data_IF_736953781653
#
_entry.id   IF_736953781653
#
_cell.length_a   1.000
_cell.length_b   1.000
_cell.length_c   1.000
_cell.angle_alpha   90.00
_cell.angle_beta   90.00
_cell.angle_gamma   90.00
#
_symmetry.space_group_name_H-M   'P 1'
#
loop_
_entity.id
_entity.type
_entity.pdbx_description
1 polymer ?
#
# COMPACT_ATOMS: atom_id res chain seq x y z
N UNK A 1 -14.11 0.21 9.73
CA UNK A 1 -14.09 -0.74 8.10
C UNK A 1 -13.18 -0.18 7.14
N UNK A 2 -11.97 -0.75 6.86
CA UNK A 2 -11.32 -0.08 5.40
C UNK A 2 -12.32 0.28 4.41
N UNK A 3 -12.31 1.13 3.82
CA UNK A 3 -13.19 0.98 2.73
C UNK A 3 -11.95 1.19 1.03
N UNK A 4 -12.63 0.26 0.42
CA UNK A 4 -11.78 -0.12 -0.56
C UNK A 4 -12.71 0.02 -2.25
N UNK A 5 -10.98 1.27 -2.68
CA UNK A 5 -11.41 1.80 -4.21
C UNK A 5 -11.06 1.03 -5.54
N UNK A 6 -11.42 1.22 -6.16
CA UNK A 6 -11.18 0.43 -7.40
C UNK A 6 -10.87 1.10 -8.50
N UNK A 7 -9.93 1.36 -8.97
CA UNK A 7 -9.51 2.24 -10.18
C UNK A 7 -8.97 1.71 -11.51
N UNK A 8 -9.43 2.24 -12.47
CA UNK A 8 -8.50 1.46 -13.77
C UNK A 8 -7.04 2.03 -14.35
N UNK A 9 -7.17 3.03 -14.61
CA UNK A 9 -6.60 4.03 -14.84
C UNK A 9 -5.91 5.13 -13.84
N UNK A 10 -4.65 5.91 -14.21
CA UNK A 10 -3.99 6.54 -13.93
C UNK A 10 -4.44 8.14 -13.64
N UNK A 11 -5.59 7.90 -14.54
CA UNK A 11 -5.84 9.17 -14.91
C UNK A 11 -7.52 9.33 -13.66
N UNK A 12 -8.52 8.42 -13.82
CA UNK A 12 -9.50 8.13 -12.39
C UNK A 12 -8.81 8.01 -11.17
N UNK A 13 -7.45 7.79 -10.70
CA UNK A 13 -6.51 7.57 -9.70
C UNK A 13 -6.16 8.83 -9.29
N UNK A 14 -6.17 10.13 -10.39
CA UNK A 14 -5.64 11.51 -10.16
C UNK A 14 -6.99 12.22 -10.44
N UNK A 15 -7.87 11.95 -10.64
CA UNK A 15 -9.14 12.98 -10.63
C UNK A 15 -10.19 12.39 -9.34
N UNK A 16 -9.86 11.28 -8.75
CA UNK A 16 -10.29 10.75 -6.92
C UNK A 16 -9.40 11.26 -6.14
N UNK A 17 -7.82 11.50 -6.17
CA UNK A 17 -6.97 12.18 -5.08
C UNK A 17 -7.35 13.89 -5.19
N UNK A 18 -7.68 14.13 -6.32
CA UNK A 18 -7.68 15.33 -6.56
C UNK A 18 -9.33 16.03 -5.82
N UNK A 19 -10.09 14.98 -6.06
CA UNK A 19 -11.36 15.12 -5.23
C UNK A 19 -11.65 14.97 -3.91
N UNK A 20 -10.85 14.09 -3.31
CA UNK A 20 -10.90 13.77 -1.78
C UNK A 20 -9.84 14.41 -1.15
N UNK A 21 -8.51 14.74 -1.24
CA UNK A 21 -7.82 15.04 -0.93
C UNK A 21 -7.29 16.63 -0.96
N UNK A 22 -6.81 17.61 -0.28
CA UNK A 22 -6.47 18.95 -0.75
C UNK A 22 -4.90 19.34 -0.19
N UNK A 23 -4.00 20.70 -0.10
CA UNK A 23 -3.21 21.08 0.40
C UNK A 23 -2.78 21.14 1.66
N UNK A 24 -3.18 20.47 2.51
CA UNK A 24 -3.08 20.09 3.93
C UNK A 24 -2.80 18.83 3.96
N UNK A 25 -3.15 17.82 2.91
CA UNK A 25 -2.57 15.96 2.78
C UNK A 25 -1.31 16.24 2.63
N UNK A 26 -0.74 15.02 2.75
CA UNK A 26 0.81 14.75 2.84
C UNK A 26 0.97 13.28 1.72
N UNK A 27 0.95 13.56 0.58
CA UNK A 27 1.31 12.34 -0.40
C UNK A 27 2.74 12.06 0.00
N UNK A 28 3.24 10.47 0.26
CA UNK A 28 4.83 10.34 0.10
C UNK A 28 4.28 8.86 -0.31
N UNK A 29 5.49 9.22 -1.87
CA UNK A 29 5.78 8.40 -3.01
C UNK A 29 6.46 7.42 -3.02
N UNK A 30 6.42 6.15 -3.79
CA UNK A 30 7.83 5.47 -4.23
C UNK A 30 8.91 5.89 -5.21
N UNK A 31 10.23 6.55 -5.09
CA UNK A 31 10.37 6.92 -5.84
C UNK A 31 10.81 6.46 -6.79
N UNK A 32 10.22 5.40 -7.22
CA UNK A 32 10.44 4.29 -8.43
C UNK A 32 9.32 4.70 -9.06
N UNK A 33 8.08 5.41 -8.80
CA UNK A 33 7.15 6.22 -9.40
C UNK A 33 7.52 7.79 -9.66
N UNK A 34 8.31 8.16 -10.18
CA UNK A 34 8.80 9.36 -10.39
C UNK A 34 8.49 10.10 -11.79
N UNK A 35 8.53 8.95 -12.57
CA UNK A 35 8.23 8.97 -13.94
C UNK A 35 6.40 9.44 -14.24
N UNK A 36 5.67 8.77 -13.47
CA UNK A 36 4.74 9.34 -13.28
C UNK A 36 3.82 10.63 -12.83
N UNK A 37 4.64 11.38 -12.49
CA UNK A 37 4.71 13.06 -12.24
C UNK A 37 3.31 13.09 -11.48
N UNK A 38 2.95 12.76 -10.34
CA UNK A 38 2.14 12.61 -9.56
C UNK A 38 1.45 13.91 -9.33
N UNK A 39 3.15 14.39 -8.58
CA UNK A 39 3.36 15.97 -7.68
C UNK A 39 3.24 16.86 -8.37
N UNK A 40 2.91 16.86 -10.37
CA UNK A 40 2.60 17.85 -11.03
C UNK A 40 1.14 17.71 -11.49
N UNK A 41 0.30 16.81 -10.78
CA UNK A 41 -0.70 16.58 -11.26
C UNK A 41 -2.08 16.57 -10.03
N UNK A 42 -1.51 16.37 -8.44
CA UNK A 42 -2.51 16.78 -7.62
C UNK A 42 -2.49 18.26 -6.23
N UNK A 43 -3.12 18.11 -6.18
CA UNK A 43 -3.42 19.63 -5.39
C UNK A 43 -2.96 19.06 -3.93
N UNK A 44 -1.59 18.96 -3.57
CA UNK A 44 -1.24 18.43 -1.91
C UNK A 44 0.45 18.19 -2.10
N UNK A 45 0.84 18.36 -0.59
CA UNK A 45 2.31 18.35 -0.66
C UNK A 45 2.92 17.06 -1.24
N UNK A 46 3.72 17.06 -2.07
CA UNK A 46 4.43 15.77 -2.30
C UNK A 46 5.52 15.21 -1.55
N UNK A 47 6.29 14.15 -1.35
CA UNK A 47 7.05 13.94 -0.88
C UNK A 47 7.68 12.28 -1.68
N UNK A 48 8.83 12.43 -2.39
CA UNK A 48 9.33 10.74 -2.31
C UNK A 48 10.05 10.29 -1.76
N UNK A 49 9.96 9.20 -1.65
CA UNK A 49 10.98 8.58 -0.76
C UNK A 49 11.69 7.14 -1.24
N UNK A 50 12.70 7.13 -0.92
CA UNK A 50 13.23 5.96 -1.68
C UNK A 50 13.67 5.01 -0.05
N UNK A 51 12.99 3.88 -0.46
CA UNK A 51 13.20 2.96 0.26
C UNK A 51 13.07 1.09 -0.46
N UNK A 52 13.91 0.12 -0.13
CA UNK A 52 13.72 -0.83 -0.22
C UNK A 52 13.69 -1.93 1.55
N UNK A 53 13.86 -3.28 0.77
CA UNK A 53 13.72 -4.34 1.78
C UNK A 53 15.37 -4.17 3.10
N UNK A 54 15.97 -3.68 2.47
CA UNK A 54 17.52 -3.30 3.30
C UNK A 54 17.79 -2.32 4.25
N UNK A 55 16.57 -1.18 3.62
CA UNK A 55 16.45 0.00 4.01
C UNK A 55 14.71 0.06 5.24
N UNK A 56 14.40 -0.92 5.19
CA UNK A 56 13.35 -1.32 6.11
C UNK A 56 13.52 -1.27 7.62
N UNK A 57 14.13 0.04 8.43
CA UNK A 57 14.65 -0.09 9.30
C UNK A 57 14.17 1.35 10.12
N UNK A 58 14.51 1.39 11.75
CA UNK A 58 14.03 2.25 12.30
C UNK A 58 14.42 3.78 11.80
N UNK A 59 15.86 3.85 11.38
CA UNK A 59 16.08 4.86 10.51
C UNK A 59 15.21 5.28 9.44
N UNK A 60 14.56 4.85 8.80
CA UNK A 60 13.91 5.09 7.79
C UNK A 60 12.31 5.52 8.44
N UNK A 61 12.00 5.27 9.43
CA UNK A 61 10.75 5.25 10.57
C UNK A 61 11.20 6.89 10.80
N UNK A 62 12.66 6.86 11.23
CA UNK A 62 12.70 8.75 11.51
C UNK A 62 12.68 9.21 10.72
N UNK A 63 13.11 9.25 9.86
CA UNK A 63 12.92 10.10 8.48
C UNK A 63 11.37 10.30 7.50
N UNK A 64 10.98 9.26 7.78
CA UNK A 64 9.00 9.76 8.07
C UNK A 64 8.78 10.56 8.84
N UNK A 65 8.98 10.55 10.50
CA UNK A 65 8.62 11.48 11.71
C UNK A 65 9.14 12.69 11.17
N UNK A 66 10.73 13.04 10.70
CA UNK A 66 11.18 14.42 10.50
C UNK A 66 10.45 14.66 9.10
N UNK A 67 9.78 13.77 8.01
CA UNK A 67 9.13 14.32 6.85
C UNK A 67 7.89 15.13 7.35
N UNK A 68 6.92 14.66 8.64
CA UNK A 68 5.80 14.48 8.78
C UNK A 68 6.00 16.06 9.25
N UNK A 69 7.09 15.82 10.55
CA UNK A 69 7.44 17.39 11.15
C UNK A 69 7.22 18.42 10.50
N UNK A 70 8.41 18.57 9.18
CA UNK A 70 8.78 19.35 8.17
C UNK A 70 7.19 19.65 7.24
N UNK A 71 6.53 19.06 7.40
CA UNK A 71 5.46 19.51 6.68
C UNK A 71 4.23 19.58 7.55
N UNK A 72 4.54 20.12 8.60
CA UNK A 72 3.38 20.74 9.98
C UNK A 72 2.54 19.70 9.93
N UNK A 73 2.47 18.90 9.84
CA UNK A 73 1.33 17.57 10.09
C UNK A 73 1.22 17.47 11.43
N UNK A 74 -0.71 17.44 11.40
CA UNK A 74 -1.45 18.04 12.68
C UNK A 74 -2.33 16.29 13.29
N UNK A 75 -2.88 15.92 14.09
CA UNK A 75 -3.58 14.89 14.14
C UNK A 75 -5.10 14.68 13.06
N UNK A 76 -5.61 15.90 12.99
CA UNK A 76 -6.28 15.71 11.99
C UNK A 76 -5.83 15.85 10.66
N UNK A 77 -4.39 16.06 10.12
CA UNK A 77 -3.76 15.54 8.54
C UNK A 77 -4.24 14.61 8.38
N UNK A 78 -4.26 13.96 6.84
CA UNK A 78 -4.27 12.71 6.32
C UNK A 78 -3.16 12.45 5.19
N UNK A 79 -2.24 11.48 5.72
CA UNK A 79 -1.39 10.64 4.50
C UNK A 79 -1.85 10.35 3.73
N UNK A 80 -1.61 10.10 2.03
CA UNK A 80 -1.43 9.36 1.39
C UNK A 80 -0.24 8.29 1.37
N UNK A 81 0.02 7.24 1.17
CA UNK A 81 1.49 6.49 0.98
C UNK A 81 1.00 5.62 -0.37
N UNK A 82 1.94 6.19 -1.62
CA UNK A 82 1.53 5.53 -2.68
C UNK A 82 3.06 4.85 -3.21
N UNK A 83 2.89 3.26 -2.99
CA UNK A 83 4.26 2.62 -3.41
C UNK A 83 3.99 1.31 -2.97
N UNK A 84 4.96 0.40 -3.07
CA UNK A 84 5.16 -0.75 -2.68
C UNK A 84 4.98 -1.31 -0.84
N UNK A 85 4.75 -2.67 -1.24
CA UNK A 85 4.67 -3.39 0.74
C UNK A 85 5.35 -2.88 1.48
N UNK A 86 6.70 -2.25 1.27
CA UNK A 86 7.79 -1.64 2.46
C UNK A 86 7.62 -0.46 2.65
N UNK A 87 7.44 0.42 1.47
CA UNK A 87 6.54 1.75 1.79
C UNK A 87 5.45 1.73 2.59
N UNK A 88 4.54 0.70 2.30
CA UNK A 88 3.27 0.73 3.13
C UNK A 88 3.55 0.74 4.16
N UNK A 89 4.40 -0.71 5.08
CA UNK A 89 4.61 -0.73 6.46
C UNK A 89 5.29 0.39 7.29
N UNK A 90 6.12 1.02 6.42
CA UNK A 90 6.72 2.01 7.16
C UNK A 90 6.26 3.36 7.37
N UNK A 91 5.78 3.47 6.16
CA UNK A 91 4.80 4.66 6.88
C UNK A 91 3.65 4.97 7.57
N UNK A 92 2.76 3.77 7.05
CA UNK A 92 2.07 3.47 8.31
C UNK A 92 2.54 3.18 10.10
N UNK A 93 3.07 2.06 9.84
CA UNK A 93 4.58 2.56 11.19
C UNK A 93 4.30 4.09 11.97
N UNK A 94 4.91 4.48 11.19
CA UNK A 94 5.54 6.00 11.24
C UNK A 94 3.64 6.68 11.55
N UNK A 95 3.10 6.81 10.59
CA UNK A 95 1.78 7.36 10.66
C UNK A 95 0.80 7.03 11.77
N UNK A 96 1.26 5.52 12.38
CA UNK A 96 0.29 5.05 13.69
C UNK A 96 1.10 5.79 15.15
N UNK A 97 2.10 6.24 14.99
CA UNK A 97 3.01 6.56 15.95
C UNK A 97 3.30 8.37 16.30
N UNK A 98 3.30 8.44 15.11
CA UNK A 98 3.41 10.19 15.33
C UNK A 98 2.46 10.92 15.36
N UNK A 99 2.18 12.13 16.90
CA UNK A 99 1.34 12.26 17.63
C UNK A 99 0.29 11.40 18.28
N UNK A 100 0.79 10.02 18.35
CA UNK A 100 -0.28 9.18 18.72
C UNK A 100 -1.39 8.73 17.95
N UNK A 101 -0.95 8.81 16.40
CA UNK A 101 -1.49 8.26 15.49
C UNK A 101 -2.29 9.50 14.82
N UNK A 102 -2.21 9.60 13.21
CA UNK A 102 -2.34 10.42 12.19
C UNK A 102 -3.11 9.24 11.19
N UNK A 103 -4.33 9.38 10.68
CA UNK A 103 -4.94 8.87 9.58
C UNK A 103 -4.04 8.66 7.96
N UNK A 104 -3.78 7.39 7.92
CA UNK A 104 -3.34 7.29 6.20
C UNK A 104 -4.55 6.39 5.34
N UNK A 105 -4.51 6.54 3.92
CA UNK A 105 -4.43 6.18 2.48
C UNK A 105 -3.38 5.34 1.86
N UNK A 106 -3.65 4.44 1.84
CA UNK A 106 -2.95 3.74 1.12
C UNK A 106 -3.60 3.58 -0.79
N UNK A 107 -2.15 3.90 -1.39
CA UNK A 107 -2.68 3.64 -3.02
C UNK A 107 -1.36 2.49 -3.04
N UNK A 108 -1.75 0.96 -2.93
CA UNK A 108 -0.80 0.16 -3.60
C UNK A 108 -0.05 0.24 -4.98
N UNK A 109 1.09 0.32 -5.01
CA UNK A 109 1.47 0.00 -6.88
C UNK A 109 1.87 -1.29 -7.37
N UNK A 110 2.26 -2.07 -6.13
CA UNK A 110 2.91 -3.53 -7.13
C UNK A 110 1.94 -4.41 -6.57
N UNK A 111 1.99 -5.83 -7.56
CA UNK A 111 0.65 -6.58 -7.16
C UNK A 111 0.46 -7.00 -5.57
N UNK A 112 1.87 -7.67 -5.47
CA UNK A 112 1.88 -8.41 -3.83
C UNK A 112 0.95 -7.12 -3.29
N UNK A 113 1.29 -5.77 -2.99
CA UNK A 113 1.11 -4.96 -2.33
C UNK A 113 -0.49 -5.02 -2.52
N UNK A 114 -1.24 -5.22 -3.70
CA UNK A 114 -2.35 -4.43 -3.88
C UNK A 114 -2.84 -5.91 -3.73
N UNK A 115 -3.09 -7.37 -3.37
CA UNK A 115 -3.89 -8.36 -2.88
C UNK A 115 -3.34 -8.63 -1.34
N UNK A 116 -2.12 -8.21 -1.34
CA UNK A 116 -2.10 -8.57 0.31
C UNK A 116 -1.38 -7.40 1.45
N UNK A 117 -0.52 -6.72 1.32
CA UNK A 117 0.06 -6.00 2.30
C UNK A 117 -0.71 -5.01 2.81
N UNK A 118 -1.59 -3.87 1.20
CA UNK A 118 -2.15 -3.51 2.29
C UNK A 118 -3.33 -3.50 2.98
N UNK A 119 -3.56 -5.37 3.58
CA UNK A 119 -4.67 -5.66 4.05
C UNK A 119 -4.75 -6.00 5.37
N UNK A 120 -5.36 -6.27 6.30
CA UNK A 120 -4.82 -6.60 7.52
C UNK A 120 -4.48 -5.98 8.77
N UNK A 121 -3.71 -4.62 8.41
CA UNK A 121 -3.70 -3.63 9.67
C UNK A 121 -2.11 -3.59 9.42
N UNK A 122 -0.94 -4.96 9.55
CA UNK A 122 0.09 -5.27 9.70
C UNK A 122 1.25 -4.17 9.36
N UNK A 123 1.60 -3.04 9.92
CA UNK A 123 2.35 -2.31 9.56
C UNK A 123 3.92 -2.47 10.34
N UNK A 124 5.13 -2.46 10.00
CA UNK A 124 6.08 -2.41 10.89
C UNK A 124 7.66 -2.17 9.88
N UNK A 125 8.53 -2.86 11.15
CA UNK A 125 9.93 -2.26 10.08
C UNK A 125 11.28 -3.32 10.70
N UNK A 126 12.15 -3.93 9.89
CA UNK A 126 12.98 -4.82 10.19
C UNK A 126 13.98 -3.98 11.32
N UNK A 127 14.48 -5.33 12.48
CA UNK A 127 15.77 -4.91 13.01
C UNK A 127 16.53 -5.53 13.00
N UNK A 128 17.61 -6.23 13.94
CA UNK A 128 18.88 -6.78 13.98
C UNK A 128 18.57 -7.88 14.99
N UNK A 129 17.39 -8.39 15.38
CA UNK A 129 16.67 -9.47 15.75
C UNK A 129 15.90 -10.51 14.83
N UNK A 130 15.48 -9.74 13.81
CA UNK A 130 14.71 -10.26 12.26
C UNK A 130 14.05 -8.98 12.12
N UNK A 131 13.12 -9.81 10.33
CA UNK A 131 12.20 -9.16 9.75
C UNK A 131 11.24 -8.74 10.81
N UNK A 132 10.27 -7.96 10.26
CA UNK A 132 9.24 -7.25 10.75
C UNK A 132 8.61 -7.62 12.18
N UNK A 133 9.87 -7.58 13.08
CA UNK A 133 9.69 -7.55 14.92
C UNK A 133 9.03 -6.35 15.22
N UNK A 134 8.63 -5.45 14.83
CA UNK A 134 8.60 -4.31 15.86
C UNK A 134 7.42 -4.10 14.61
N UNK A 135 6.14 -3.39 15.29
CA UNK A 135 5.48 -2.91 14.46
C UNK A 135 4.17 -2.75 15.08
N UNK A 136 2.74 -2.20 14.11
CA UNK A 136 1.62 -1.88 14.97
C UNK A 136 0.74 -2.79 13.73
N UNK A 137 -0.93 -2.85 14.68
CA UNK A 137 -1.70 -2.99 14.21
C UNK A 137 -3.05 -2.07 13.29
N UNK A 138 -2.57 -1.61 12.97
CA UNK A 138 -3.48 -0.16 12.41
C UNK A 138 -3.87 -0.40 11.21
N UNK A 139 -5.43 -0.21 10.45
CA UNK A 139 -5.41 0.35 9.40
C UNK A 139 -5.64 1.35 8.66
N UNK A 140 -5.61 0.90 7.38
CA UNK A 140 -5.81 2.31 6.83
C UNK A 140 -7.36 3.03 7.03
N UNK A 141 -7.43 4.13 6.23
CA UNK A 141 -8.60 4.73 6.25
C UNK A 141 -9.26 4.07 5.24
N UNK A 142 -8.49 3.78 3.87
CA UNK A 142 -8.96 3.64 2.76
C UNK A 142 -7.67 2.95 1.87
N UNK A 143 -8.10 2.22 1.03
CA UNK A 143 -7.15 1.23 0.01
C UNK A 143 -7.56 1.37 -1.04
N UNK A 144 -6.87 2.31 -2.34
CA UNK A 144 -6.75 2.45 -3.59
C UNK A 144 -6.42 2.21 -4.23
N UNK A 145 -7.28 0.70 -5.13
CA UNK A 145 -6.29 -0.18 -5.79
C UNK A 145 -6.34 0.98 -7.32
N UNK A 146 -5.28 1.23 -7.82
CA UNK A 146 -5.22 1.66 -9.15
C UNK A 146 -4.45 0.86 -10.19
N UNK A 147 -5.38 0.01 -11.50
CA UNK A 147 -4.92 -1.69 -11.79
C UNK A 147 -3.69 -1.01 -12.89
N UNK A 148 -3.91 0.17 -13.38
CA UNK A 148 -2.40 0.70 -14.27
C UNK A 148 -1.04 0.65 -13.63
N UNK A 149 -1.58 1.64 -12.51
CA UNK A 149 0.05 1.08 -11.17
C UNK A 149 0.86 -0.16 -11.61
N UNK A 150 0.48 -1.52 -12.01
CA UNK A 150 1.22 -2.82 -12.64
C UNK A 150 1.84 -2.26 -13.60
N UNK A 151 1.55 -1.72 -14.93
CA UNK A 151 2.26 -1.05 -15.93
C UNK A 151 3.83 -0.80 -15.60
N UNK A 152 4.22 -0.13 -14.78
CA UNK A 152 5.59 -0.02 -14.46
C UNK A 152 6.55 -0.61 -13.47
N UNK A 153 5.24 -2.04 -12.92
CA UNK A 153 6.10 -2.79 -11.75
C UNK A 153 6.54 -4.22 -13.38
N UNK A 154 8.48 -4.37 -12.49
CA UNK A 154 9.38 -5.13 -12.99
C UNK A 154 8.67 -6.65 -12.64
N UNK A 155 8.75 -7.53 -14.05
CA UNK A 155 8.22 -8.42 -14.09
C UNK A 155 8.65 -9.77 -12.70
N UNK A 156 9.72 -9.61 -12.19
CA UNK A 156 10.22 -10.33 -11.24
C UNK A 156 9.69 -9.98 -10.07
N UNK A 157 9.08 -8.30 -9.41
CA UNK A 157 7.96 -8.20 -8.78
C UNK A 157 6.72 -8.58 -8.61
N UNK A 158 5.93 -8.73 -10.55
CA UNK A 158 5.09 -9.10 -10.88
C UNK A 158 5.05 -10.51 -10.06
N UNK A 159 5.73 -11.33 -10.58
CA UNK A 159 5.96 -12.50 -10.79
C UNK A 159 5.70 -12.71 -8.50
N UNK A 160 6.25 -11.96 -7.41
CA UNK A 160 6.13 -11.96 -6.56
C UNK A 160 4.72 -12.17 -5.94
N UNK A 161 3.55 -10.83 -6.81
CA UNK A 161 2.61 -10.75 -6.53
C UNK A 161 1.70 -12.47 -7.26
N UNK A 162 2.05 -12.43 -8.17
CA UNK A 162 0.68 -13.80 -8.81
C UNK A 162 1.25 -15.11 -7.63
N UNK A 163 2.52 -15.30 -7.13
CA UNK A 163 2.36 -16.39 -6.17
C UNK A 163 1.36 -16.37 -4.80
N UNK A 164 1.79 -15.15 -4.55
CA UNK A 164 0.51 -14.65 -3.22
C UNK A 164 -0.81 -14.88 -3.62
N UNK A 165 -1.07 -14.61 -5.13
CA UNK A 165 -2.76 -14.46 -5.42
C UNK A 165 -3.34 -15.84 -5.76
N UNK A 166 -2.34 -16.66 -6.14
CA UNK A 166 -2.40 -18.36 -6.48
C UNK A 166 -2.88 -18.48 -5.11
N UNK A 167 -1.96 -18.47 -4.18
CA UNK A 167 -2.11 -18.84 -2.58
C UNK A 167 -3.64 -18.88 -2.12
N UNK A 168 -3.57 -17.42 -2.21
CA UNK A 168 -5.12 -16.87 -2.11
C UNK A 168 -6.28 -17.76 -2.50
N UNK A 169 -6.41 -17.76 -3.99
CA UNK A 169 -7.01 -18.93 -4.50
C UNK A 169 -6.69 -19.62 -4.05
N UNK A 170 -5.95 -20.82 -3.76
CA UNK A 170 -6.17 -22.00 -3.49
C UNK A 170 -6.62 -22.21 -1.35
N UNK A 171 -7.06 -21.29 -1.21
CA UNK A 171 -7.18 -21.13 0.46
C UNK A 171 -8.44 -20.65 0.61
N UNK A 172 -8.92 -19.63 -0.72
CA UNK A 172 -10.40 -19.13 0.01
C UNK A 172 -10.92 -18.58 -1.45
N UNK A 173 -10.97 -18.99 -2.61
CA UNK A 173 -11.36 -19.14 -3.96
C UNK A 173 -11.34 -19.90 -5.14
N UNK A 174 -11.36 -21.06 -5.47
CA UNK A 174 -11.23 -21.67 -6.86
C UNK A 174 -11.37 -20.86 -7.70
N UNK A 175 -12.35 -20.37 -8.15
CA UNK A 175 -12.51 -19.28 -9.43
C UNK A 175 -11.00 -18.70 -9.65
N UNK A 176 -10.64 -17.87 -8.54
CA UNK A 176 -9.55 -17.21 -8.71
C UNK A 176 -8.49 -18.43 -9.03
N UNK A 177 -8.47 -19.35 -8.57
CA UNK A 177 -7.31 -20.40 -8.63
C UNK A 177 -7.43 -20.62 -10.20
N UNK A 178 -8.15 -21.33 -10.58
CA UNK A 178 -8.53 -22.16 -11.65
C UNK A 178 -8.48 -21.12 -13.03
N UNK A 179 -8.45 -19.52 -12.84
CA UNK A 179 -8.27 -18.57 -13.83
C UNK A 179 -6.94 -18.34 -14.04
N UNK A 180 -6.24 -18.62 -12.85
CA UNK A 180 -4.66 -18.67 -12.97
C UNK A 180 -3.83 -19.69 -13.48
N UNK A 181 -4.32 -20.81 -13.39
CA UNK A 181 -3.69 -22.20 -13.92
C UNK A 181 -4.24 -22.48 -14.90
N UNK A 182 -5.03 -22.29 -15.68
CA UNK A 182 -5.70 -22.12 -17.29
C UNK A 182 -5.51 -20.84 -18.54
N UNK A 183 -4.47 -19.89 -17.50
CA UNK A 183 -4.06 -18.86 -18.21
C UNK A 183 -2.67 -19.42 -19.02
N UNK A 184 -2.11 -19.16 -20.37
CA UNK A 184 -1.39 -19.01 -20.76
C UNK A 184 -0.33 -17.77 -21.01
N UNK A 185 -1.00 -16.50 -20.75
CA UNK A 185 -0.39 -15.48 -20.12
C UNK A 185 -0.18 -14.78 -18.98
N UNK A 186 0.89 -14.42 -18.00
CA UNK A 186 0.49 -14.27 -16.78
C UNK A 186 -0.06 -12.97 -16.62
N UNK A 187 -1.16 -12.40 -17.15
CA UNK A 187 -1.57 -10.93 -16.90
C UNK A 187 -3.23 -11.25 -16.09
N UNK A 188 -2.96 -10.82 -15.04
CA UNK A 188 -4.03 -10.46 -13.91
C UNK A 188 -5.08 -9.62 -14.38
N UNK A 189 -6.44 -9.90 -14.68
CA UNK A 189 -7.19 -8.87 -14.95
C UNK A 189 -7.74 -7.90 -13.56
N UNK A 190 -8.53 -7.22 -13.89
CA UNK A 190 -8.64 -6.12 -12.76
C UNK A 190 -9.49 -6.90 -11.79
N UNK A 191 -10.80 -7.24 -12.49
CA UNK A 191 -11.61 -8.29 -11.82
C UNK A 191 -11.33 -9.66 -10.50
N UNK A 192 -9.56 -9.73 -11.14
CA UNK A 192 -9.20 -10.98 -10.12
C UNK A 192 -9.26 -10.32 -9.21
N UNK A 193 -7.95 -8.84 -8.88
CA UNK A 193 -7.69 -8.91 -7.86
C UNK A 193 -8.52 -7.98 -7.38
N UNK A 194 -9.90 -7.18 -7.68
CA UNK A 194 -11.13 -7.31 -6.94
C UNK A 194 -11.53 -8.22 -6.00
N UNK A 195 -11.59 -8.90 -6.73
CA UNK A 195 -12.02 -10.44 -6.24
C UNK A 195 -11.42 -11.32 -5.07
N UNK A 196 -10.02 -11.23 -5.39
CA UNK A 196 -9.29 -11.66 -4.13
C UNK A 196 -9.33 -10.80 -3.04
N UNK A 197 -9.56 -9.56 -2.99
CA UNK A 197 -9.50 -8.80 -1.45
C UNK A 197 -10.46 -9.06 -0.87
N UNK A 198 -12.03 -9.26 -1.85
CA UNK A 198 -13.52 -9.38 -0.77
C UNK A 198 -13.35 -10.45 -0.37
N UNK A 199 -12.45 -11.97 -0.44
CA UNK A 199 -12.00 -12.93 0.12
C UNK A 199 -10.86 -12.97 1.00
N UNK A 200 -10.03 -11.94 0.78
CA UNK A 200 -8.65 -11.41 2.20
C UNK A 200 -9.40 -11.44 3.44
N UNK A 201 -10.07 -11.91 4.16
CA UNK A 201 -10.06 -11.82 6.00
C UNK A 201 -9.50 -11.83 6.52
N UNK A 202 -8.99 -10.72 7.40
CA UNK A 202 -7.70 -11.11 8.18
C UNK A 202 -8.03 -12.83 8.57
N UNK A 203 -6.64 -13.10 9.32
CA UNK A 203 -6.44 -14.41 9.62
C UNK A 203 -6.43 -14.42 11.05
N UNK A 204 -7.23 -15.60 11.65
CA UNK A 204 -7.92 -15.49 12.91
C UNK A 204 -6.45 -14.93 14.09
N UNK A 205 -5.23 -14.99 13.23
CA UNK A 205 -3.80 -15.06 14.22
C UNK A 205 -3.47 -13.49 14.04
N UNK A 206 -4.46 -12.95 13.19
CA UNK A 206 -4.13 -11.16 13.10
C UNK A 206 -5.41 -10.13 13.30
N UNK A 207 -6.30 -11.25 14.08
CA UNK A 207 -7.12 -10.60 15.27
C UNK A 207 -6.39 -10.21 16.66
N UNK A 208 -6.64 -8.52 17.23
CA UNK A 208 -6.41 -8.66 18.25
C UNK A 208 -6.85 -9.33 19.36
N UNK A 209 -5.99 -10.48 19.70
CA UNK A 209 -6.68 -10.51 20.92
C UNK A 209 -7.06 -9.75 22.09
N UNK A 210 -8.42 -9.59 22.80
CA UNK A 210 -8.84 -8.67 23.39
C UNK A 210 -9.07 -9.08 24.82
#
# INVERSE_FOLDING_TARGET
MTNNIYLKTNLELIEYLNSRFSDESLFIIDSNLNNLKIDEQVNAQVSYFDINEETKNLTSVEKIWDLLFQHNLNRSSEIVIIGGGVLLDVCAFASSTFKRGVSFTFVPSTLLSMVDASHGGKNGFNNTYGKNQIGTFTLPESVIVCYQLLDTLPEDHYKDGLIELIKHGMIANEKIFNSMITKTSFNVDFEIIRDCLLYTSPSPRDRPTS
#
